data_IF_303632728320
#
_entry.id   IF_303632728320
#
_cell.length_a   1.000
_cell.length_b   1.000
_cell.length_c   1.000
_cell.angle_alpha   90.00
_cell.angle_beta   90.00
_cell.angle_gamma   90.00
#
_symmetry.space_group_name_H-M   'P 1'
#
loop_
_entity.id
_entity.type
_entity.pdbx_description
1 polymer ?
#
# COMPACT_ATOMS: atom_id res chain seq x y z
N UNK A 1 20.31 -16.01 22.62
CA UNK A 1 18.74 -16.66 22.48
C UNK A 1 18.72 -16.46 20.94
N UNK A 2 18.69 -16.91 19.60
CA UNK A 2 18.10 -16.42 18.64
C UNK A 2 16.44 -17.07 18.33
N UNK A 3 15.68 -15.75 19.28
CA UNK A 3 14.23 -16.01 18.75
C UNK A 3 13.94 -16.17 17.67
N UNK A 4 14.03 -17.49 16.95
CA UNK A 4 13.09 -17.19 15.79
C UNK A 4 11.97 -16.95 15.11
N UNK A 5 12.08 -15.81 14.75
CA UNK A 5 10.72 -14.95 13.96
C UNK A 5 10.28 -16.24 13.16
N UNK A 6 9.09 -16.16 13.50
CA UNK A 6 8.02 -17.18 12.67
C UNK A 6 7.73 -16.51 12.05
N UNK A 7 7.44 -16.85 10.24
CA UNK A 7 6.69 -16.38 8.92
C UNK A 7 5.46 -16.50 9.04
N UNK A 8 4.65 -15.28 8.98
CA UNK A 8 3.12 -15.27 8.60
C UNK A 8 2.63 -14.20 7.35
N UNK A 9 1.81 -14.78 6.98
CA UNK A 9 1.40 -13.62 6.02
C UNK A 9 -0.04 -12.88 6.75
N UNK A 10 -0.43 -11.25 5.78
CA UNK A 10 -1.80 -10.76 6.91
C UNK A 10 -2.76 -11.72 6.09
N UNK A 11 -3.95 -12.72 6.06
CA UNK A 11 -5.24 -13.49 5.83
C UNK A 11 -5.98 -12.03 5.87
N UNK A 12 -6.51 -11.07 6.18
CA UNK A 12 -7.65 -10.25 5.65
C UNK A 12 -7.17 -9.24 4.93
N UNK A 13 -8.01 -8.61 4.11
CA UNK A 13 -8.11 -7.32 3.20
C UNK A 13 -7.22 -6.45 3.41
N UNK A 14 -7.32 -5.51 4.50
CA UNK A 14 -6.25 -4.89 5.34
C UNK A 14 -6.27 -5.26 6.78
N UNK A 15 -5.24 -5.25 7.12
CA UNK A 15 -4.71 -5.15 8.89
C UNK A 15 -4.42 -3.88 9.21
N UNK A 16 -4.85 -3.49 10.40
CA UNK A 16 -3.94 -2.40 11.00
C UNK A 16 -3.02 -2.78 11.64
N UNK A 17 -1.66 -2.09 11.93
CA UNK A 17 -0.53 -2.01 12.24
C UNK A 17 -0.96 -0.70 13.44
N UNK A 18 -0.67 -1.12 14.71
CA UNK A 18 -0.67 -0.39 16.00
C UNK A 18 0.41 0.21 16.45
N UNK A 19 0.41 0.86 17.34
CA UNK A 19 2.08 1.43 18.42
C UNK A 19 1.80 0.72 19.26
N UNK A 20 0.79 0.44 19.58
CA UNK A 20 0.20 -0.50 21.11
C UNK A 20 -0.51 -1.70 21.15
N UNK A 21 -1.07 -2.41 22.16
CA UNK A 21 -1.74 -3.77 21.81
C UNK A 21 -3.09 -3.20 22.34
N UNK A 22 -3.83 -2.37 21.78
CA UNK A 22 -4.64 -1.51 21.92
C UNK A 22 -5.58 -1.06 20.69
N UNK A 23 -6.88 -1.41 20.50
CA UNK A 23 -7.43 -1.24 19.21
C UNK A 23 -7.37 0.75 19.00
N UNK A 24 -7.54 1.36 20.13
CA UNK A 24 -7.86 2.64 20.45
C UNK A 24 -5.62 3.33 19.91
N UNK A 25 -5.22 2.69 20.66
CA UNK A 25 -3.86 3.18 19.83
C UNK A 25 -3.88 3.34 18.52
N UNK A 26 -2.31 4.33 18.47
CA UNK A 26 -2.22 4.73 16.61
C UNK A 26 -2.16 4.00 15.98
N UNK A 27 -2.61 4.23 14.66
CA UNK A 27 -2.62 3.53 13.94
C UNK A 27 -1.76 4.21 13.16
N UNK A 28 -0.24 2.57 12.77
CA UNK A 28 1.04 3.50 12.11
C UNK A 28 1.22 3.19 11.07
N UNK A 29 0.68 2.25 10.67
CA UNK A 29 0.52 1.73 9.37
C UNK A 29 -0.07 0.74 9.09
N UNK A 30 -0.96 0.14 7.87
CA UNK A 30 -1.37 -0.89 7.32
C UNK A 30 -1.11 -2.11 6.28
N UNK A 31 -1.20 -3.15 6.44
CA UNK A 31 -0.52 -4.21 5.77
C UNK A 31 -1.85 -5.16 4.97
N UNK A 32 -1.77 -5.49 3.75
CA UNK A 32 -2.60 -5.69 2.56
C UNK A 32 -2.30 -7.62 2.68
N UNK A 33 -3.69 -7.75 2.61
CA UNK A 33 -3.75 -9.46 2.48
C UNK A 33 -2.44 -10.11 1.83
N UNK A 34 -2.00 -11.18 2.46
CA UNK A 34 -0.72 -11.47 1.56
C UNK A 34 0.67 -10.93 1.97
N UNK A 35 0.86 -9.58 2.62
CA UNK A 35 1.82 -9.37 3.09
C UNK A 35 2.29 -10.17 3.82
N UNK A 36 4.22 -10.01 3.78
CA UNK A 36 4.79 -11.14 4.45
C UNK A 36 4.69 -10.17 5.94
N UNK A 37 4.65 -11.31 6.71
CA UNK A 37 4.85 -10.87 8.28
C UNK A 37 6.07 -11.94 9.05
N UNK A 38 6.51 -11.20 9.77
CA UNK A 38 7.65 -12.29 10.67
C UNK A 38 7.22 -11.55 12.28
N UNK A 39 6.33 -12.63 12.44
CA UNK A 39 5.71 -12.57 14.61
C UNK A 39 7.19 -12.78 15.11
N UNK A 40 6.60 -11.82 15.90
CA UNK A 40 8.01 -11.68 17.34
C UNK A 40 6.66 -12.30 18.53
N UNK A 41 6.86 -11.09 19.60
CA UNK A 41 5.97 -11.01 21.06
C UNK A 41 4.91 -11.45 20.75
N UNK A 42 3.85 -12.49 21.50
CA UNK A 42 2.41 -12.50 21.32
C UNK A 42 2.08 -12.65 22.68
N UNK A 43 0.76 -11.84 22.63
CA UNK A 43 0.73 -11.26 24.18
C UNK A 43 -0.95 -10.85 24.15
N UNK A 44 -1.94 -11.99 24.46
CA UNK A 44 -3.17 -12.03 24.68
C UNK A 44 -3.83 -12.15 22.82
N UNK A 45 -4.35 -11.24 22.41
CA UNK A 45 -4.98 -11.47 20.63
C UNK A 45 -3.88 -10.62 20.04
N UNK A 46 -2.97 -9.84 20.77
CA UNK A 46 -1.72 -9.28 20.09
C UNK A 46 -0.57 -10.21 19.39
N UNK A 47 -0.07 -9.43 18.21
CA UNK A 47 1.48 -10.23 17.46
C UNK A 47 2.02 -8.72 16.95
N UNK A 48 3.51 -8.81 17.72
CA UNK A 48 4.16 -7.56 17.57
C UNK A 48 4.97 -8.57 16.10
N UNK A 49 4.20 -7.64 15.11
CA UNK A 49 5.14 -7.69 13.69
C UNK A 49 6.29 -6.99 13.38
N UNK A 50 6.70 -7.52 12.21
CA UNK A 50 8.00 -7.10 11.67
C UNK A 50 7.33 -6.60 9.95
N UNK A 51 7.28 -5.79 9.86
CA UNK A 51 6.85 -5.64 7.95
C UNK A 51 8.58 -5.63 7.57
N UNK A 52 8.19 -5.20 5.98
CA UNK A 52 9.11 -4.75 5.44
C UNK A 52 9.86 -3.59 5.45
N UNK A 53 9.13 -2.81 6.31
CA UNK A 53 9.44 -1.26 6.40
C UNK A 53 8.90 -0.43 7.59
N UNK A 54 8.50 -1.77 8.32
CA UNK A 54 7.83 -1.28 9.90
C UNK A 54 7.45 -1.96 10.84
N UNK A 55 7.29 -2.19 12.02
CA UNK A 55 7.06 -2.67 13.15
C UNK A 55 5.80 -2.59 14.23
N UNK A 56 4.94 -2.96 14.58
CA UNK A 56 4.18 -2.76 15.39
C UNK A 56 3.16 -3.74 16.13
N UNK A 57 1.76 -3.14 16.23
CA UNK A 57 1.17 -5.17 16.71
C UNK A 57 0.08 -4.88 16.34
N UNK A 58 -0.23 -6.37 15.59
CA UNK A 58 -1.38 -6.56 14.90
C UNK A 58 -2.63 -7.57 15.64
N UNK A 59 -3.48 -7.34 15.42
CA UNK A 59 -4.40 -8.78 15.38
C UNK A 59 -3.87 -9.84 15.57
N UNK A 60 -3.90 -10.94 15.88
CA UNK A 60 -3.40 -12.34 16.14
C UNK A 60 -4.15 -13.59 14.77
N UNK A 61 -5.10 -12.82 15.43
CA UNK A 61 -6.54 -13.82 14.42
C UNK A 61 -6.51 -13.33 12.97
N UNK A 62 -5.55 -12.28 12.99
CA UNK A 62 -5.74 -11.65 11.25
C UNK A 62 -3.85 -11.77 10.41
N UNK A 63 -3.31 -13.39 11.00
CA UNK A 63 -1.96 -14.16 10.91
C UNK A 63 -2.55 -15.53 10.35
N UNK A 64 -2.04 -15.44 9.12
CA UNK A 64 -2.30 -17.39 9.14
C UNK A 64 -0.92 -17.45 8.20
N UNK A 65 -0.78 -18.48 7.75
CA UNK A 65 0.40 -19.88 7.46
C UNK A 65 0.48 -18.52 6.31
N UNK A 66 2.12 -18.51 5.85
CA UNK A 66 2.29 -18.04 4.53
C UNK A 66 2.18 -18.95 2.86
N UNK A 67 1.64 -18.01 1.87
CA UNK A 67 1.49 -19.10 1.17
C UNK A 67 2.82 -19.74 0.47
N UNK A 68 2.90 -20.96 0.99
CA UNK A 68 4.14 -21.64 0.68
C UNK A 68 4.01 -22.44 -1.07
N UNK A 69 5.12 -22.50 -1.96
CA UNK A 69 5.10 -23.34 -2.74
C UNK A 69 5.00 -24.98 -2.96
N UNK A 70 3.68 -25.13 -3.02
CA UNK A 70 3.52 -26.95 -2.94
C UNK A 70 2.28 -27.36 -1.56
N UNK A 71 1.19 -26.86 -2.35
CA UNK A 71 -0.20 -26.64 -1.50
C UNK A 71 -0.37 -28.80 -0.99
N UNK A 72 -0.10 -28.91 -0.27
CA UNK A 72 -0.41 -30.37 0.22
C UNK A 72 -2.00 -30.19 1.38
N UNK A 73 -2.36 -29.86 1.82
CA UNK A 73 -4.59 -29.92 2.37
C UNK A 73 -5.07 -28.96 1.66
N UNK A 74 -5.79 -29.10 0.69
CA UNK A 74 -7.07 -30.01 0.80
C UNK A 74 -7.56 -30.79 -0.13
N UNK A 75 -7.82 -31.79 0.21
CA UNK A 75 -8.57 -33.23 -0.97
C UNK A 75 -7.67 -33.26 -1.89
N UNK A 76 -8.63 -34.52 -2.69
CA UNK A 76 -7.92 -34.79 -3.66
C UNK A 76 -6.65 -34.75 -5.11
N UNK A 77 -6.88 -32.90 -5.03
CA UNK A 77 -5.88 -32.53 -6.29
C UNK A 77 -5.01 -31.29 -5.55
N UNK A 78 -3.64 -32.01 -5.12
CA UNK A 78 -2.57 -31.18 -5.01
C UNK A 78 -2.48 -29.98 -5.83
N UNK A 79 -2.63 -28.57 -5.78
CA UNK A 79 -2.35 -27.52 -7.04
C UNK A 79 -1.30 -26.75 -6.24
N UNK A 80 -0.46 -26.78 -7.31
CA UNK A 80 0.50 -25.75 -6.96
C UNK A 80 0.66 -24.37 -7.83
N UNK A 81 0.89 -23.48 -7.35
CA UNK A 81 0.49 -22.05 -8.06
C UNK A 81 1.27 -22.51 -9.37
N UNK A 82 0.82 -21.48 -10.23
CA UNK A 82 1.17 -21.26 -11.52
C UNK A 82 2.18 -20.18 -11.18
N UNK A 83 3.30 -19.79 -11.98
CA UNK A 83 4.09 -18.87 -11.69
C UNK A 83 3.79 -17.38 -11.65
N UNK A 84 2.29 -17.22 -11.17
CA UNK A 84 1.89 -16.38 -12.16
C UNK A 84 0.72 -15.91 -10.66
N UNK A 85 0.92 -14.14 -10.54
CA UNK A 85 0.35 -13.35 -9.44
C UNK A 85 -0.87 -12.50 -10.13
N UNK A 86 -1.66 -12.44 -9.25
CA UNK A 86 -3.00 -11.68 -9.55
C UNK A 86 -2.58 -10.41 -8.80
N UNK A 87 -2.16 -9.18 -9.43
CA UNK A 87 -1.91 -8.18 -9.33
C UNK A 87 -3.70 -7.37 -9.07
N UNK A 88 -3.96 -6.74 -7.76
CA UNK A 88 -5.21 -5.89 -8.17
C UNK A 88 -5.14 -4.52 -8.40
N UNK A 89 -4.98 -3.50 -9.64
CA UNK A 89 -5.41 -2.98 -10.12
C UNK A 89 -6.70 -1.62 -10.31
N UNK A 90 -7.56 -2.31 -9.43
CA UNK A 90 -8.93 -1.20 -8.93
C UNK A 90 -8.71 -1.06 -7.54
N UNK A 91 -9.25 0.08 -7.11
CA UNK A 91 -9.02 0.43 -5.79
C UNK A 91 -9.67 -0.05 -4.58
N UNK A 92 -10.96 -0.88 -4.58
CA UNK A 92 -11.39 -2.52 -4.14
C UNK A 92 -12.22 -3.33 -5.05
N UNK A 93 -12.03 -4.66 -4.68
CA UNK A 93 -12.76 -6.03 -5.69
C UNK A 93 -13.16 -6.95 -4.70
N UNK A 94 -14.03 -7.38 -4.83
CA UNK A 94 -14.73 -8.60 -4.41
C UNK A 94 -14.08 -9.81 -4.76
N UNK A 95 -13.70 -10.49 -3.03
CA UNK A 95 -12.82 -11.78 -3.05
C UNK A 95 -14.23 -13.03 -3.45
N UNK A 96 -14.29 -13.68 -4.00
CA UNK A 96 -15.39 -14.73 -4.09
C UNK A 96 -15.09 -16.32 -4.06
N UNK A 97 -16.19 -16.88 -2.95
CA UNK A 97 -16.02 -18.07 -2.72
C UNK A 97 -16.30 -19.05 -3.53
N UNK A 98 -16.91 -19.01 -5.07
CA UNK A 98 -16.90 -19.86 -5.98
C UNK A 98 -17.09 -18.87 -6.91
N UNK A 99 -16.63 -19.84 -8.35
CA UNK A 99 -16.45 -19.37 -10.04
C UNK A 99 -17.55 -18.87 -10.31
N UNK A 100 -18.44 -19.65 -10.07
CA UNK A 100 -20.21 -19.75 -10.79
C UNK A 100 -21.13 -18.60 -9.98
N UNK A 101 -21.06 -18.11 -8.61
CA UNK A 101 -21.60 -17.35 -8.37
C UNK A 101 -21.23 -16.16 -7.56
N UNK A 102 -21.96 -15.43 -6.73
CA UNK A 102 -21.12 -14.07 -6.26
C UNK A 102 -21.22 -13.93 -5.01
N UNK A 103 -21.12 -14.94 -4.54
CA UNK A 103 -20.81 -15.05 -2.78
C UNK A 103 -19.46 -14.53 -2.83
N UNK A 104 -19.39 -13.92 -1.49
CA UNK A 104 -17.96 -12.87 -1.13
C UNK A 104 -17.44 -13.29 -0.04
N UNK A 105 -16.22 -13.52 -0.06
CA UNK A 105 -15.33 -13.72 1.42
C UNK A 105 -15.05 -12.71 2.01
N UNK A 106 -15.07 -11.69 1.05
CA UNK A 106 -14.04 -10.59 1.77
C UNK A 106 -14.33 -9.64 0.55
N UNK A 107 -13.33 -8.16 0.92
CA UNK A 107 -13.31 -7.56 0.19
C UNK A 107 -11.51 -6.83 0.00
N UNK A 108 -10.47 -6.93 -1.23
CA UNK A 108 -9.21 -6.96 -1.54
C UNK A 108 -9.47 -5.62 -1.83
N UNK A 109 -8.02 -5.02 -1.65
CA UNK A 109 -7.67 -3.49 -2.26
C UNK A 109 -6.75 -3.52 -2.90
N UNK A 110 -6.15 -2.18 -4.14
CA UNK A 110 -5.56 -1.71 -4.74
C UNK A 110 -3.96 -2.47 -4.40
N UNK A 111 -3.25 -3.00 -5.37
CA UNK A 111 -1.78 -3.23 -5.16
C UNK A 111 -1.79 -4.70 -3.63
N UNK A 112 -2.69 -5.04 -3.56
CA UNK A 112 -2.89 -6.35 -3.00
C UNK A 112 -2.09 -7.67 -4.28
N UNK A 113 -0.96 -8.82 -4.17
CA UNK A 113 -0.64 -9.33 -5.44
C UNK A 113 -1.07 -11.03 -4.28
N UNK A 114 -1.52 -11.88 -5.19
CA UNK A 114 -1.82 -13.24 -4.53
C UNK A 114 -1.58 -14.13 -5.92
N UNK A 115 -1.35 -15.65 -5.16
CA UNK A 115 -0.51 -16.46 -6.23
C UNK A 115 -1.70 -17.18 -7.19
N UNK A 116 -1.70 -16.99 -8.64
CA UNK A 116 -2.52 -18.10 -8.95
C UNK A 116 -2.48 -19.89 -9.31
N UNK A 117 -3.50 -20.08 -8.86
CA UNK A 117 -3.51 -21.35 -8.87
C UNK A 117 -4.36 -22.16 -10.51
N UNK A 118 -5.56 -21.41 -10.78
CA UNK A 118 -6.46 -21.31 -11.98
C UNK A 118 -6.84 -20.16 -12.34
N UNK A 119 -6.55 -20.52 -14.20
CA UNK A 119 -7.06 -19.64 -15.25
C UNK A 119 -7.83 -20.00 -16.24
N UNK A 120 -8.23 -21.67 -15.79
CA UNK A 120 -9.41 -22.01 -17.33
C UNK A 120 -10.63 -21.44 -16.95
N UNK A 121 -10.85 -20.92 -15.97
CA UNK A 121 -12.75 -21.02 -15.99
C UNK A 121 -12.87 -19.50 -16.81
N UNK A 122 -13.50 -19.30 -17.75
CA UNK A 122 -13.71 -17.56 -17.94
C UNK A 122 -14.63 -17.01 -17.53
N UNK A 123 -13.42 -15.56 -17.85
CA UNK A 123 -14.16 -14.23 -16.85
C UNK A 123 -13.69 -14.36 -15.23
N UNK A 124 -13.11 -15.19 -14.56
CA UNK A 124 -12.26 -15.70 -13.33
C UNK A 124 -10.99 -16.11 -13.14
N UNK A 125 -10.44 -16.01 -12.54
CA UNK A 125 -9.03 -16.54 -11.65
C UNK A 125 -8.90 -16.91 -10.25
N UNK A 126 -8.28 -18.11 -10.10
CA UNK A 126 -8.60 -18.91 -8.96
C UNK A 126 -7.38 -18.46 -8.15
N UNK A 127 -7.67 -17.77 -6.87
CA UNK A 127 -6.04 -17.06 -6.37
C UNK A 127 -5.71 -17.91 -5.07
N UNK A 128 -4.82 -17.92 -4.57
CA UNK A 128 -4.33 -18.49 -2.91
C UNK A 128 -4.38 -17.28 -2.12
N UNK A 129 -5.18 -17.70 -0.76
CA UNK A 129 -5.26 -17.04 0.08
C UNK A 129 -4.26 -17.43 1.12
N UNK A 130 -3.14 -16.85 2.15
CA UNK A 130 -2.75 -17.19 3.54
C UNK A 130 -3.76 -18.44 4.33
N UNK A 131 -3.07 -19.27 5.20
CA UNK A 131 -3.41 -20.18 5.24
C UNK A 131 -4.18 -21.30 5.01
N UNK A 132 -3.19 -21.76 3.31
CA UNK A 132 -3.92 -22.52 2.35
C UNK A 132 -5.39 -22.55 1.72
N UNK A 133 -5.76 -21.33 1.87
CA UNK A 133 -7.57 -21.59 1.72
C UNK A 133 -7.21 -20.63 -0.20
N UNK A 134 -8.40 -21.20 -1.15
CA UNK A 134 -8.53 -20.32 -1.92
C UNK A 134 -10.20 -19.18 -2.20
N UNK A 135 -9.88 -18.66 -3.19
CA UNK A 135 -11.09 -17.86 -3.59
C UNK A 135 -10.74 -17.38 -5.01
N UNK A 136 -11.93 -16.58 -5.39
CA UNK A 136 -11.64 -15.99 -7.03
C UNK A 136 -11.89 -14.75 -7.12
N UNK A 137 -11.36 -14.19 -7.92
CA UNK A 137 -11.39 -12.61 -8.61
C UNK A 137 -11.62 -12.70 -10.38
N UNK A 138 -12.41 -11.98 -10.14
CA UNK A 138 -12.71 -11.42 -11.58
C UNK A 138 -11.18 -11.28 -12.36
N UNK A 139 -11.65 -11.46 -13.27
CA UNK A 139 -10.47 -11.44 -14.15
C UNK A 139 -10.24 -9.83 -14.82
N UNK A 140 -11.24 -9.22 -14.61
CA UNK A 140 -10.86 -7.70 -15.44
C UNK A 140 -10.32 -6.87 -14.18
N UNK A 141 -10.72 -7.48 -13.07
CA UNK A 141 -10.34 -6.50 -12.03
C UNK A 141 -8.78 -6.84 -11.49
N UNK A 142 -8.25 -7.59 -12.18
CA UNK A 142 -6.63 -7.59 -11.88
C UNK A 142 -5.77 -8.24 -13.41
N UNK A 143 -4.39 -7.63 -13.20
CA UNK A 143 -3.50 -7.43 -13.85
C UNK A 143 -2.50 -8.47 -13.28
N UNK A 144 -2.61 -9.94 -14.24
CA UNK A 144 -1.99 -11.04 -14.23
C UNK A 144 -0.32 -10.73 -14.37
N UNK A 145 0.56 -11.51 -13.62
CA UNK A 145 2.20 -10.71 -13.85
C UNK A 145 2.73 -12.10 -13.36
N UNK A 146 3.65 -12.22 -14.33
CA UNK A 146 4.72 -13.54 -14.07
C UNK A 146 6.06 -13.24 -13.16
N UNK A 147 6.53 -14.56 -12.10
CA UNK A 147 7.43 -14.15 -11.83
C UNK A 147 7.41 -13.50 -10.49
N UNK A 148 8.71 -12.96 -9.82
CA UNK A 148 8.58 -11.99 -8.89
C UNK A 148 8.93 -10.81 -8.85
N UNK A 149 8.64 -10.20 -9.56
CA UNK A 149 8.39 -8.47 -10.51
C UNK A 149 7.14 -8.00 -10.66
N UNK A 150 6.38 -8.18 -9.54
CA UNK A 150 5.13 -7.75 -9.74
C UNK A 150 4.60 -6.48 -10.09
N UNK A 151 5.52 -5.57 -9.63
CA UNK A 151 5.37 -3.90 -10.30
C UNK A 151 7.02 -3.48 -10.82
N UNK A 152 6.55 -3.43 -11.92
CA UNK A 152 7.28 -2.89 -13.57
C UNK A 152 7.45 -1.68 -12.94
N UNK A 153 8.38 -1.09 -13.02
CA UNK A 153 9.01 0.35 -12.84
C UNK A 153 8.25 1.03 -14.33
N UNK A 154 7.95 2.01 -13.29
CA UNK A 154 7.07 2.93 -14.05
C UNK A 154 7.63 3.92 -14.46
N UNK A 155 6.87 5.25 -15.34
CA UNK A 155 7.12 6.61 -15.32
C UNK A 155 7.03 7.29 -14.68
N UNK A 156 7.15 8.68 -14.22
CA UNK A 156 6.33 9.08 -13.25
C UNK A 156 5.06 10.00 -13.48
N UNK A 157 4.93 9.82 -14.89
CA UNK A 157 3.17 9.62 -15.63
C UNK A 157 2.32 9.13 -14.78
N UNK A 158 2.60 7.94 -14.92
CA UNK A 158 1.83 6.68 -14.21
C UNK A 158 1.97 6.71 -13.24
N UNK A 159 2.74 6.97 -12.01
CA UNK A 159 3.38 6.86 -11.01
C UNK A 159 1.91 7.90 -10.40
N UNK A 160 2.04 9.97 -10.67
CA UNK A 160 1.12 10.55 -10.24
C UNK A 160 -0.28 10.26 -11.26
N UNK A 161 -0.43 9.22 -12.31
CA UNK A 161 -1.45 8.85 -12.62
C UNK A 161 -2.39 8.14 -11.32
N UNK A 162 -1.38 7.25 -10.88
CA UNK A 162 -1.99 6.68 -9.50
C UNK A 162 -2.49 7.12 -8.65
N UNK A 163 -1.75 8.84 -7.89
CA UNK A 163 -2.12 8.99 -7.14
C UNK A 163 -3.46 10.15 -7.16
N UNK A 164 -3.52 10.75 -8.22
CA UNK A 164 -4.59 11.09 -9.06
C UNK A 164 -6.02 10.49 -9.09
N UNK A 165 -5.61 9.12 -8.94
CA UNK A 165 -7.18 8.15 -9.13
C UNK A 165 -7.47 8.48 -7.57
N UNK A 166 -6.72 9.21 -6.41
CA UNK A 166 -7.13 8.56 -5.26
C UNK A 166 -7.72 10.27 -4.81
N UNK A 167 -8.08 11.25 -5.59
CA UNK A 167 -8.70 12.28 -5.11
C UNK A 167 -9.91 12.21 -4.51
N UNK A 168 -10.01 13.26 -3.62
CA UNK A 168 -11.25 12.95 -2.53
C UNK A 168 -11.14 11.69 -2.07
N UNK A 169 -10.80 10.85 -2.05
CA UNK A 169 -10.23 9.69 -0.97
C UNK A 169 -10.19 10.54 0.43
N UNK A 170 -10.62 9.65 1.68
CA UNK A 170 -10.61 9.94 3.22
C UNK A 170 -9.27 10.24 3.64
N UNK A 171 -8.60 11.27 4.26
CA UNK A 171 -7.57 11.06 5.15
C UNK A 171 -7.65 10.18 6.32
N UNK A 172 -6.52 9.21 6.57
CA UNK A 172 -6.84 8.49 7.72
C UNK A 172 -5.24 8.21 8.30
N UNK A 173 -5.07 8.87 9.25
CA UNK A 173 -3.72 9.05 10.22
C UNK A 173 -3.22 7.39 10.56
N UNK A 174 -1.99 7.00 9.54
CA UNK A 174 -1.32 5.64 9.77
C UNK A 174 -1.93 4.96 8.20
N UNK A 175 -3.22 4.92 7.42
CA UNK A 175 -3.48 4.89 6.53
C UNK A 175 -3.20 4.49 5.10
N UNK A 176 -2.83 3.23 4.39
CA UNK A 176 -1.99 3.10 3.30
C UNK A 176 -2.80 1.82 2.02
N UNK A 177 -4.20 2.75 2.45
CA UNK A 177 -5.27 1.49 1.61
C UNK A 177 -6.01 2.69 0.72
N UNK A 178 -6.88 2.09 0.09
CA UNK A 178 -7.97 2.86 -0.63
C UNK A 178 -9.16 3.05 0.44
N UNK A 179 -9.46 2.36 1.41
CA UNK A 179 -10.21 2.92 2.30
C UNK A 179 -9.90 4.31 3.50
N UNK A 180 -8.50 4.73 3.80
CA UNK A 180 -8.34 6.15 4.03
C UNK A 180 -6.44 5.46 3.67
N UNK A 181 -6.42 7.00 3.70
CA UNK A 181 -4.33 7.16 3.35
C UNK A 181 -4.37 8.31 4.05
N UNK A 182 -3.06 8.34 4.45
CA UNK A 182 -2.24 9.86 4.72
C UNK A 182 -1.19 9.99 4.04
N UNK A 183 -0.55 10.70 4.22
CA UNK A 183 0.48 11.82 3.29
C UNK A 183 1.55 10.99 2.76
N UNK A 184 2.15 10.22 3.63
CA UNK A 184 3.63 9.22 3.26
C UNK A 184 2.93 8.26 2.80
N UNK A 185 1.81 7.35 3.12
CA UNK A 185 0.94 6.24 2.74
C UNK A 185 0.71 6.57 1.10
N UNK A 186 0.07 7.48 0.88
CA UNK A 186 -0.37 8.42 -0.28
C UNK A 186 0.95 7.85 -1.70
N UNK A 187 1.87 8.81 -1.12
CA UNK A 187 3.17 8.36 -1.75
C UNK A 187 4.09 7.35 -1.69
N UNK A 188 3.72 6.80 -1.26
CA UNK A 188 4.11 5.22 -0.93
C UNK A 188 3.93 4.04 -2.03
N UNK A 189 2.38 4.46 -1.40
CA UNK A 189 1.63 2.95 -2.52
C UNK A 189 1.84 3.38 -3.84
N UNK A 190 1.84 4.92 -4.26
CA UNK A 190 2.00 5.04 -5.60
C UNK A 190 3.16 4.80 -6.32
N UNK A 191 4.38 4.81 -5.48
CA UNK A 191 5.43 4.70 -5.66
C UNK A 191 5.89 3.24 -5.79
N UNK A 192 5.66 1.95 -5.20
CA UNK A 192 5.66 0.54 -4.69
C UNK A 192 4.68 0.40 -6.05
N UNK A 193 3.42 0.76 -6.32
CA UNK A 193 3.15 0.15 -7.58
C UNK A 193 3.64 0.66 -8.92
N UNK A 194 4.34 1.68 -8.51
CA UNK A 194 5.52 1.57 -9.94
C UNK A 194 6.53 1.27 -9.76
N UNK A 195 7.15 0.31 -9.00
CA UNK A 195 7.99 -0.31 -8.93
C UNK A 195 9.23 0.03 -8.18
N UNK A 196 8.97 1.17 -7.53
CA UNK A 196 10.03 1.61 -6.63
C UNK A 196 9.23 1.45 -5.06
N UNK A 197 10.81 0.99 -4.21
CA UNK A 197 10.62 1.03 -3.12
C UNK A 197 10.85 2.13 -2.24
N UNK A 198 9.98 3.27 -1.14
CA UNK A 198 9.92 4.17 -0.35
C UNK A 198 9.97 4.14 1.12
N UNK A 199 10.91 4.25 1.83
CA UNK A 199 10.27 4.57 3.43
C UNK A 199 8.71 4.33 3.56
N UNK A 200 7.91 4.24 4.69
CA UNK A 200 6.66 4.76 5.19
C UNK A 200 6.16 5.70 5.51
N UNK A 201 6.97 6.49 6.16
CA UNK A 201 7.24 7.82 7.48
C UNK A 201 7.81 8.83 6.36
N UNK A 202 7.05 10.19 6.52
CA UNK A 202 7.65 11.03 5.60
C UNK A 202 8.78 11.74 5.94
N UNK A 203 9.77 11.56 7.28
CA UNK A 203 10.90 12.39 7.25
C UNK A 203 11.84 10.98 6.49
N UNK A 204 11.76 9.92 6.69
CA UNK A 204 12.57 8.55 6.15
C UNK A 204 12.30 8.56 4.93
N UNK A 205 11.21 8.93 4.02
CA UNK A 205 11.40 9.13 3.09
C UNK A 205 11.90 10.52 2.01
N UNK A 206 12.26 11.60 3.18
CA UNK A 206 13.23 12.23 3.05
C UNK A 206 14.51 12.36 2.81
N UNK A 207 14.85 10.94 4.41
CA UNK A 207 16.37 10.96 4.49
C UNK A 207 17.05 9.96 3.46
N UNK A 208 16.06 9.23 3.00
CA UNK A 208 16.30 8.24 1.95
C UNK A 208 16.48 8.55 0.79
N UNK A 209 16.23 9.90 0.20
CA UNK A 209 16.39 10.85 -0.90
C UNK A 209 17.41 11.58 -0.93
N UNK A 210 18.84 10.84 -1.77
CA UNK A 210 19.84 12.01 -1.01
C UNK A 210 20.02 13.60 -1.92
N UNK A 211 19.39 13.55 -3.20
CA UNK A 211 19.37 14.93 -3.71
C UNK A 211 18.28 15.63 -3.35
N UNK A 212 18.62 17.14 -3.09
CA UNK A 212 17.94 17.90 -3.09
C UNK A 212 17.83 18.80 -4.40
N UNK A 213 16.43 18.89 -4.49
CA UNK A 213 15.74 19.87 -6.56
C UNK A 213 15.86 20.99 -5.94
N UNK A 214 16.38 22.09 -6.44
CA UNK A 214 15.57 23.28 -6.63
C UNK A 214 14.24 23.09 -7.13
N UNK A 215 13.44 24.26 -5.97
CA UNK A 215 11.94 24.14 -6.32
C UNK A 215 11.67 24.81 -7.65
N UNK A 216 12.51 25.58 -8.56
CA UNK A 216 12.00 26.12 -9.63
C UNK A 216 12.62 25.17 -11.19
N UNK A 217 13.45 24.05 -10.72
CA UNK A 217 13.16 23.06 -11.24
C UNK A 217 12.38 21.34 -11.36
N UNK A 218 11.55 21.42 -9.65
CA UNK A 218 10.75 20.76 -9.85
C UNK A 218 10.24 20.45 -10.82
N UNK A 219 9.83 19.01 -10.91
CA UNK A 219 8.98 18.22 -11.84
C UNK A 219 7.89 16.83 -11.68
N UNK A 220 7.08 16.62 -12.37
CA UNK A 220 6.11 15.93 -11.83
C UNK A 220 6.60 14.40 -11.39
N UNK A 221 6.13 13.94 -10.47
CA UNK A 221 6.90 12.79 -9.44
C UNK A 221 7.90 13.42 -8.39
N UNK A 222 8.16 14.61 -8.40
CA UNK A 222 9.26 15.33 -6.91
C UNK A 222 8.36 14.83 -5.74
N UNK A 223 9.39 14.80 -4.72
CA UNK A 223 8.17 15.15 -3.25
C UNK A 223 8.63 16.14 -2.91
N UNK A 224 7.80 16.03 -2.58
CA UNK A 224 7.69 17.78 -1.80
C UNK A 224 7.38 17.67 -0.27
N UNK A 225 8.44 18.33 0.80
CA UNK A 225 8.50 17.57 1.94
C UNK A 225 8.16 18.91 2.73
N UNK A 226 7.35 19.52 3.73
CA UNK A 226 7.27 20.08 5.22
C UNK A 226 6.80 20.40 5.90
N UNK A 227 7.56 21.50 6.86
CA UNK A 227 8.19 21.40 8.52
C UNK A 227 8.81 22.51 8.60
N UNK A 228 8.69 23.11 9.81
CA UNK A 228 9.17 23.96 10.33
C UNK A 228 10.59 23.81 11.33
N UNK A 229 10.00 22.60 12.31
CA UNK A 229 10.84 21.88 13.33
C UNK A 229 11.27 20.73 12.57
N UNK A 230 10.50 20.15 12.11
CA UNK A 230 10.90 18.64 11.67
C UNK A 230 10.30 18.69 10.43
N UNK A 231 10.26 17.57 9.66
CA UNK A 231 9.20 17.32 8.94
C UNK A 231 7.88 16.36 8.91
N UNK A 232 7.25 17.03 8.99
CA UNK A 232 5.28 16.55 9.49
C UNK A 232 4.59 16.17 8.18
N UNK A 233 4.83 16.65 6.96
CA UNK A 233 3.84 16.38 5.86
C UNK A 233 4.90 15.99 4.59
N UNK A 234 3.60 15.42 3.46
CA UNK A 234 4.79 15.23 1.83
C UNK A 234 3.90 14.80 1.11
N UNK A 235 3.92 15.62 -0.11
CA UNK A 235 3.46 16.10 -1.26
C UNK A 235 4.42 15.20 -2.35
N UNK A 236 3.23 14.73 -3.22
CA UNK A 236 3.44 14.73 -4.99
C UNK A 236 3.79 15.29 -5.75
N UNK A 237 4.79 16.74 -6.29
CA UNK A 237 4.36 17.49 -7.64
C UNK A 237 4.11 16.67 -8.52
N UNK A 238 2.77 17.15 -8.99
CA UNK A 238 2.32 17.63 -10.50
C UNK A 238 2.54 18.08 -11.43
N UNK A 239 3.89 19.11 -11.30
CA UNK A 239 4.45 20.39 -12.25
C UNK A 239 5.26 21.24 -11.42
N UNK A 240 5.79 21.87 -11.67
CA UNK A 240 6.53 22.62 -11.16
C UNK A 240 5.75 23.68 -10.06
N UNK A 241 4.67 23.94 -10.00
CA UNK A 241 3.68 24.66 -9.60
C UNK A 241 2.51 24.19 -8.81
N UNK A 242 2.03 23.01 -9.02
CA UNK A 242 0.85 21.94 -8.59
C UNK A 242 1.12 20.56 -7.78
N UNK A 243 1.12 20.42 -6.45
CA UNK A 243 1.25 19.15 -5.81
C UNK A 243 -0.18 18.42 -5.73
N UNK A 244 -0.57 17.21 -5.65
CA UNK A 244 -1.12 16.17 -4.71
C UNK A 244 -0.72 15.72 -3.14
N UNK A 245 -1.55 15.43 -2.61
CA UNK A 245 -1.34 14.77 -1.47
C UNK A 245 -2.22 14.70 -0.35
N UNK A 246 -2.41 13.66 0.82
CA UNK A 246 -3.34 13.64 1.83
C UNK A 246 -3.37 14.42 2.94
N UNK A 247 -4.56 15.46 2.84
CA UNK A 247 -4.06 16.77 4.02
C UNK A 247 -5.29 16.17 4.75
N UNK A 248 -4.62 16.39 6.22
CA UNK A 248 -5.69 15.90 7.70
C UNK A 248 -6.56 16.63 7.97
N UNK A 249 -6.08 18.33 8.00
CA UNK A 249 -6.56 19.03 8.78
C UNK A 249 -7.35 19.88 8.72
N UNK A 250 -7.57 20.63 7.00
CA UNK A 250 -8.23 21.67 6.50
C UNK A 250 -9.12 20.97 5.70
N UNK A 251 -8.68 19.77 5.15
CA UNK A 251 -9.68 18.96 3.45
C UNK A 251 -10.19 17.93 4.32
N UNK A 252 -9.39 17.01 5.41
CA UNK A 252 -9.39 15.42 5.97
C UNK A 252 -9.64 14.70 4.35
N UNK A 253 -8.88 14.84 3.32
CA UNK A 253 -8.85 13.72 2.22
C UNK A 253 -7.62 14.50 1.23
N UNK A 254 -7.86 13.83 0.20
CA UNK A 254 -6.72 13.74 -1.18
C UNK A 254 -7.58 15.10 -1.60
N UNK A 255 -6.35 15.76 -2.01
CA UNK A 255 -6.65 17.26 -2.69
C UNK A 255 -5.54 17.53 -3.52
N UNK A 256 -5.66 18.72 -4.91
CA UNK A 256 -4.60 19.25 -5.50
C UNK A 256 -4.48 20.87 -5.14
N UNK A 257 -3.18 20.83 -4.80
CA UNK A 257 -3.24 22.20 -3.88
C UNK A 257 -1.64 23.08 -4.94
N UNK A 258 -1.95 24.17 -4.89
CA UNK A 258 -0.90 25.20 -6.02
C UNK A 258 -0.19 25.70 -5.60
N UNK A 259 0.92 25.85 -5.33
CA UNK A 259 1.94 26.72 -5.12
C UNK A 259 1.90 28.54 -6.08
N UNK A 260 0.59 28.65 -6.56
CA UNK A 260 0.77 29.69 -7.04
C UNK A 260 -0.06 30.83 -6.95
N UNK A 261 0.32 31.84 -6.25
CA UNK A 261 -0.93 32.68 -5.48
C UNK A 261 -2.03 33.31 -6.23
N UNK A 262 -1.87 32.88 -7.97
CA UNK A 262 -2.63 33.62 -8.42
C UNK A 262 -3.87 32.39 -8.88
N UNK A 263 -3.40 31.20 -8.18
CA UNK A 263 -4.72 30.02 -8.52
C UNK A 263 -5.39 29.84 -7.37
N UNK A 264 -6.32 29.15 -7.65
CA UNK A 264 -8.32 29.18 -6.78
C UNK A 264 -7.58 27.96 -5.42
N UNK A 265 -6.44 27.25 -5.91
CA UNK A 265 -6.24 26.24 -5.29
C UNK A 265 -4.59 26.63 -4.26
N UNK A 266 -4.24 27.77 -4.33
CA UNK A 266 -3.34 28.24 -3.64
C UNK A 266 -3.37 28.11 -2.40
N UNK A 267 -2.83 27.60 -1.78
CA UNK A 267 -2.26 27.04 -0.51
C UNK A 267 -1.44 27.84 0.35
N UNK A 268 -1.48 28.84 1.32
CA UNK A 268 0.12 29.41 1.39
C UNK A 268 0.10 28.83 2.43
N UNK A 269 -0.23 28.33 4.02
CA UNK A 269 0.17 27.82 4.61
C UNK A 269 1.44 26.83 4.49
N UNK A 270 1.43 25.71 3.39
CA UNK A 270 2.47 24.85 3.35
C UNK A 270 3.20 25.54 2.25
N UNK A 271 3.10 26.72 1.25
CA UNK A 271 4.25 27.10 0.60
C UNK A 271 5.37 28.03 1.67
N UNK A 272 4.47 28.40 3.04
CA UNK A 272 5.39 28.55 3.42
C UNK A 272 6.19 28.07 4.76
N UNK A 273 5.91 26.55 4.55
CA UNK A 273 6.95 25.47 5.30
C UNK A 273 7.13 24.43 4.32
N UNK A 274 7.48 25.07 2.91
CA UNK A 274 8.68 23.72 2.16
C UNK A 274 9.88 23.26 3.00
N UNK A 275 10.15 22.16 3.09
CA UNK A 275 11.35 21.80 3.47
C UNK A 275 12.20 21.63 2.66
N UNK A 276 11.72 20.97 1.77
CA UNK A 276 12.37 20.57 0.56
C UNK A 276 11.84 19.55 -0.50
N UNK A 277 12.50 19.99 -1.55
CA UNK A 277 12.37 19.23 -2.79
C UNK A 277 12.99 17.94 -2.93
N UNK A 278 12.52 16.50 -3.68
CA UNK A 278 13.69 15.73 -3.55
C UNK A 278 13.11 14.88 -4.96
N UNK A 279 13.80 14.23 -5.15
CA UNK A 279 13.75 13.26 -6.77
C UNK A 279 13.78 11.54 -6.40
N UNK A 280 13.06 10.71 -6.39
CA UNK A 280 12.40 9.78 -7.02
C UNK A 280 13.95 9.18 -7.51
N UNK A 281 14.31 8.60 -8.08
CA UNK A 281 15.38 8.04 -9.01
C UNK A 281 14.99 6.92 -10.39
N UNK A 282 14.08 7.42 -11.15
CA UNK A 282 12.55 6.89 -12.10
C UNK A 282 13.56 5.99 -12.64
#
# INVERSE_FOLDING_TARGET
MTTTMTSFAVSVGVADIRRCRDVASELVTQALMNAPVAAGEVAGEWTHATLSDYTGWLRSDQLEEPVNRGFCKVGEHCRTPLQLMAVINKPRIALFAHAENNDTLGTLYLSTALPIVDTTVPGRVQVVLPGERTGWLSRDDVVIREGEEIYPRAETGTITGYARAFLGRPYLWGGTSWEGIDCSGLVQLCYRMGGYIIPRDADQQHDFLPCRIDRAAMRQGDLVFFGSQEITHVAMALNNKEYIHAEGQNYNQVVINSFDPADAHYYPHLDQIVWAVKRVAV
#
